data_IF_466308061828
#
_entry.id   IF_466308061828
#
_cell.length_a   1.000
_cell.length_b   1.000
_cell.length_c   1.000
_cell.angle_alpha   90.00
_cell.angle_beta   90.00
_cell.angle_gamma   90.00
#
_symmetry.space_group_name_H-M   'P 1'
#
loop_
_entity.id
_entity.type
_entity.pdbx_description
1 polymer ?
#
# COMPACT_ATOMS: atom_id res chain seq x y z
N UNK A 1 -34.89 -48.43 36.12
CA UNK A 1 -35.04 -47.17 35.38
C UNK A 1 -32.94 -46.51 35.03
N UNK A 2 -32.77 -46.31 34.29
CA UNK A 2 -31.23 -46.36 33.52
C UNK A 2 -31.07 -44.94 33.75
N UNK A 3 -29.83 -44.61 34.43
CA UNK A 3 -29.40 -43.33 34.50
C UNK A 3 -28.37 -43.14 33.28
N UNK A 4 -28.56 -42.91 32.03
CA UNK A 4 -27.78 -42.28 31.18
C UNK A 4 -28.07 -41.16 30.66
N UNK A 5 -27.48 -40.11 31.30
CA UNK A 5 -27.79 -38.41 31.37
C UNK A 5 -26.93 -37.97 31.72
N UNK A 6 -25.59 -37.71 31.19
CA UNK A 6 -24.30 -36.54 31.55
C UNK A 6 -22.91 -36.74 30.52
N UNK A 7 -23.02 -38.13 30.08
CA UNK A 7 -21.99 -37.97 28.98
C UNK A 7 -21.77 -36.97 27.70
N UNK A 8 -23.23 -36.94 26.93
CA UNK A 8 -23.66 -36.12 26.13
C UNK A 8 -23.41 -34.28 25.89
N UNK A 9 -23.04 -33.67 27.20
CA UNK A 9 -23.22 -32.57 27.63
C UNK A 9 -21.75 -32.17 28.18
N UNK A 10 -21.44 -33.48 28.59
CA UNK A 10 -19.56 -33.06 28.69
C UNK A 10 -18.75 -33.18 27.32
N UNK A 11 -19.69 -33.66 26.17
CA UNK A 11 -18.32 -34.00 25.31
C UNK A 11 -18.72 -32.53 24.54
N UNK A 12 -20.18 -31.91 24.34
CA UNK A 12 -20.53 -30.64 23.71
C UNK A 12 -19.39 -29.45 24.28
N UNK A 13 -19.25 -29.45 25.69
CA UNK A 13 -18.48 -28.27 26.29
C UNK A 13 -16.94 -28.56 25.98
N UNK A 14 -16.32 -29.74 26.17
CA UNK A 14 -14.75 -30.38 25.60
C UNK A 14 -14.38 -30.15 24.07
N UNK A 15 -15.89 -30.01 22.86
CA UNK A 15 -15.72 -29.63 21.87
C UNK A 15 -15.56 -28.00 21.59
N UNK A 16 -16.73 -27.24 22.44
CA UNK A 16 -16.77 -25.88 22.42
C UNK A 16 -14.97 -25.38 23.21
N UNK A 17 -14.78 -26.21 23.63
CA UNK A 17 -12.90 -25.74 24.37
C UNK A 17 -12.01 -25.87 23.38
N UNK A 18 -12.19 -26.88 22.70
CA UNK A 18 -11.35 -27.46 21.33
C UNK A 18 -11.14 -26.43 19.98
N UNK A 19 -12.67 -25.59 19.73
CA UNK A 19 -13.37 -24.92 18.92
C UNK A 19 -12.39 -23.87 19.27
N UNK A 20 -12.27 -23.13 20.59
CA UNK A 20 -11.94 -21.85 20.58
C UNK A 20 -10.74 -21.95 20.29
N UNK A 21 -9.83 -22.77 21.19
CA UNK A 21 -8.36 -22.99 20.94
C UNK A 21 -8.24 -22.71 19.52
N UNK A 22 -8.67 -23.53 18.38
CA UNK A 22 -8.37 -23.36 16.89
C UNK A 22 -8.88 -22.30 16.75
N UNK A 23 -10.14 -21.98 17.07
CA UNK A 23 -10.49 -20.38 16.22
C UNK A 23 -9.73 -19.14 16.80
N UNK A 24 -8.74 -19.08 17.47
CA UNK A 24 -7.65 -17.86 18.12
C UNK A 24 -6.83 -17.83 17.51
N UNK A 25 -6.00 -18.66 16.28
CA UNK A 25 -5.00 -18.38 15.40
C UNK A 25 -5.31 -18.82 14.16
N UNK A 26 -6.70 -19.16 13.60
CA UNK A 26 -7.24 -18.91 12.49
C UNK A 26 -7.59 -17.89 12.89
N UNK A 27 -8.59 -16.86 13.57
CA UNK A 27 -8.83 -15.26 13.41
C UNK A 27 -7.69 -14.38 13.13
N UNK A 28 -6.70 -14.86 14.01
CA UNK A 28 -5.28 -13.87 13.96
C UNK A 28 -4.82 -14.27 12.30
N UNK A 29 -4.65 -15.39 11.71
CA UNK A 29 -4.38 -15.25 10.61
C UNK A 29 -4.71 -14.77 9.48
N UNK A 30 -6.56 -14.92 9.44
CA UNK A 30 -7.01 -14.11 8.90
C UNK A 30 -6.97 -12.12 8.67
N UNK A 31 -6.72 -12.00 10.03
CA UNK A 31 -6.73 -10.72 9.77
C UNK A 31 -5.66 -9.96 9.62
N UNK A 32 -4.25 -11.30 9.94
CA UNK A 32 -3.02 -10.68 9.04
C UNK A 32 -2.86 -10.66 7.79
N UNK A 33 -3.69 -11.89 7.16
CA UNK A 33 -4.02 -11.66 5.62
C UNK A 33 -4.74 -10.18 4.54
N UNK A 34 -5.84 -9.71 5.78
CA UNK A 34 -6.19 -8.72 5.47
C UNK A 34 -5.63 -7.14 5.61
N UNK A 35 -4.74 -7.39 6.53
CA UNK A 35 -3.64 -6.15 6.85
C UNK A 35 -3.11 -6.18 5.52
N UNK A 36 -1.76 -7.37 5.49
CA UNK A 36 -1.41 -7.45 4.33
C UNK A 36 -2.16 -7.49 2.96
N UNK A 37 -3.25 -7.69 2.90
CA UNK A 37 -4.14 -7.46 1.37
C UNK A 37 -4.03 -5.74 1.20
N UNK A 38 -4.68 -5.46 2.22
CA UNK A 38 -4.69 -3.49 2.20
C UNK A 38 -2.74 -2.73 1.92
N UNK A 39 -2.00 -3.32 2.06
CA UNK A 39 -0.49 -2.90 2.44
C UNK A 39 -0.11 -3.34 0.36
N UNK A 40 -0.42 -4.67 0.27
CA UNK A 40 -0.53 -4.70 -1.02
C UNK A 40 -1.27 -3.73 -2.49
N UNK A 41 -2.35 -3.30 -2.06
CA UNK A 41 -3.05 -2.51 -2.96
C UNK A 41 -2.65 -1.02 -2.71
N UNK A 42 -1.66 -0.89 -1.72
CA UNK A 42 -1.36 0.69 -1.38
C UNK A 42 -0.09 0.66 -2.12
N UNK A 43 0.52 -0.49 -3.09
CA UNK A 43 1.79 -0.78 -2.71
C UNK A 43 1.64 -0.63 -4.57
N UNK A 44 0.56 -1.13 -5.05
CA UNK A 44 0.20 -1.45 -6.48
C UNK A 44 -0.33 -0.15 -6.64
N UNK A 45 -0.71 1.25 -5.78
CA UNK A 45 -1.27 1.88 -6.65
C UNK A 45 0.14 3.63 -6.32
N UNK A 46 0.44 3.05 -5.39
CA UNK A 46 2.04 4.00 -5.92
C UNK A 46 2.76 3.76 -6.97
N UNK A 47 2.83 2.18 -7.54
CA UNK A 47 3.59 1.60 -8.43
C UNK A 47 2.66 2.84 -9.98
N UNK A 48 1.65 2.58 -9.70
CA UNK A 48 0.61 3.42 -10.87
C UNK A 48 0.83 4.25 -10.76
N UNK A 49 0.93 5.32 -9.58
CA UNK A 49 0.68 6.31 -9.38
C UNK A 49 2.34 6.78 -10.53
N UNK A 50 3.66 6.24 -9.77
CA UNK A 50 4.42 6.73 -10.01
C UNK A 50 4.82 6.28 -11.92
N UNK A 51 3.96 5.55 -12.15
CA UNK A 51 4.14 5.13 -13.64
C UNK A 51 3.42 6.10 -14.30
N UNK A 52 2.18 6.71 -14.63
CA UNK A 52 1.47 7.70 -14.75
C UNK A 52 2.55 9.06 -14.38
N UNK A 53 3.06 9.75 -13.60
CA UNK A 53 3.50 10.73 -13.12
C UNK A 53 4.64 10.40 -14.46
N UNK A 54 5.41 9.06 -14.52
CA UNK A 54 6.40 9.28 -15.42
C UNK A 54 6.40 9.54 -16.55
N UNK A 55 5.16 8.94 -17.42
CA UNK A 55 4.15 9.21 -18.76
C UNK A 55 4.36 10.71 -18.81
N UNK A 56 3.61 11.12 -17.75
CA UNK A 56 3.27 12.61 -18.04
C UNK A 56 4.47 13.57 -18.01
N UNK A 57 5.53 13.09 -17.04
CA UNK A 57 6.89 13.73 -17.11
C UNK A 57 7.32 13.79 -18.64
N UNK A 58 7.59 12.36 -19.12
CA UNK A 58 8.28 12.58 -20.37
C UNK A 58 7.38 12.96 -21.68
N UNK A 59 6.19 13.24 -21.41
CA UNK A 59 5.46 14.08 -22.63
C UNK A 59 5.50 15.42 -22.65
N UNK A 60 5.94 16.21 -21.43
CA UNK A 60 5.27 17.44 -21.00
C UNK A 60 6.91 18.11 -20.53
N UNK A 61 8.22 17.11 -21.03
CA UNK A 61 9.57 17.82 -20.82
C UNK A 61 9.49 18.70 -21.25
N UNK A 62 8.91 19.90 -21.93
CA UNK A 62 9.51 21.60 -21.84
C UNK A 62 8.74 22.23 -20.93
N UNK A 63 7.86 22.00 -20.27
CA UNK A 63 7.35 22.35 -19.53
C UNK A 63 7.93 23.28 -18.10
N UNK A 64 8.02 24.27 -17.49
CA UNK A 64 8.87 24.71 -16.40
C UNK A 64 7.84 24.29 -15.03
N UNK A 65 6.49 24.17 -15.48
CA UNK A 65 6.09 23.49 -14.36
C UNK A 65 5.30 22.06 -14.02
N UNK A 66 6.24 21.30 -14.94
CA UNK A 66 6.59 20.01 -14.59
C UNK A 66 6.40 19.35 -13.38
N UNK A 67 6.99 19.61 -12.52
CA UNK A 67 7.56 19.82 -11.04
C UNK A 67 6.47 18.88 -10.42
N UNK A 68 5.59 20.60 -10.49
CA UNK A 68 4.03 20.75 -9.32
C UNK A 68 3.19 19.53 -10.36
N UNK A 69 2.91 19.54 -11.83
CA UNK A 69 2.27 18.97 -12.04
C UNK A 69 2.28 16.94 -11.83
N UNK A 70 3.41 16.91 -11.97
CA UNK A 70 3.42 15.53 -12.02
C UNK A 70 3.19 15.32 -10.37
N UNK A 71 3.74 15.81 -9.43
CA UNK A 71 3.50 16.29 -7.77
C UNK A 71 1.91 16.42 -8.04
N UNK A 72 1.18 16.87 -8.55
CA UNK A 72 -0.22 17.16 -8.82
C UNK A 72 -1.14 15.68 -9.02
N UNK A 73 -1.13 14.98 -10.26
CA UNK A 73 -0.96 13.86 -10.50
C UNK A 73 -0.72 12.87 -9.55
N UNK A 74 0.04 12.36 -9.10
CA UNK A 74 0.69 11.88 -7.95
C UNK A 74 -0.45 11.85 -7.09
N UNK A 75 -0.43 13.33 -6.53
CA UNK A 75 -1.40 13.48 -4.94
C UNK A 75 -2.72 13.02 -5.47
N UNK A 76 -3.15 13.00 -6.88
CA UNK A 76 -4.66 12.58 -7.28
C UNK A 76 -4.79 11.37 -7.03
N UNK A 77 -3.65 10.19 -7.64
CA UNK A 77 -4.05 9.01 -7.12
C UNK A 77 -3.63 8.45 -6.04
N UNK A 78 -3.73 9.43 -4.98
CA UNK A 78 -3.38 9.29 -3.64
C UNK A 78 -4.48 9.88 -2.81
N UNK A 79 -5.64 10.51 -3.44
CA UNK A 79 -6.49 11.02 -2.61
C UNK A 79 -7.34 10.16 -1.98
N UNK A 80 -7.32 9.96 -0.29
CA UNK A 80 -8.00 9.32 0.51
C UNK A 80 -6.95 8.33 1.47
N UNK A 81 -5.90 8.50 1.05
CA UNK A 81 -5.02 7.04 1.60
C UNK A 81 -3.92 7.89 2.77
N UNK A 82 -4.32 8.81 3.19
CA UNK A 82 -3.70 10.24 4.38
C UNK A 82 -3.77 8.74 5.50
N UNK A 83 -4.23 8.29 5.70
CA UNK A 83 -4.50 7.48 6.74
C UNK A 83 -3.57 6.26 6.69
N UNK A 84 -3.39 5.65 5.48
CA UNK A 84 -2.14 4.27 5.59
C UNK A 84 -0.58 4.75 5.20
N UNK A 85 -0.49 6.18 4.45
CA UNK A 85 0.69 6.50 3.67
C UNK A 85 0.49 8.16 4.07
N UNK A 86 1.74 8.38 5.19
CA UNK A 86 2.37 9.59 5.64
C UNK A 86 3.55 9.88 5.15
N UNK A 87 4.20 11.62 4.99
CA UNK A 87 5.49 12.27 5.11
C UNK A 87 5.39 11.77 3.33
N UNK A 88 4.65 11.86 2.20
CA UNK A 88 4.60 11.67 1.49
C UNK A 88 5.63 12.63 0.03
N UNK A 89 6.57 12.31 -0.33
CA UNK A 89 7.77 12.80 -0.98
C UNK A 89 7.43 12.13 -2.32
N UNK A 90 7.18 13.49 -3.40
CA UNK A 90 7.74 12.93 -4.37
C UNK A 90 8.46 13.95 -5.05
N UNK A 91 9.69 13.07 -5.81
CA UNK A 91 10.74 13.44 -6.34
C UNK A 91 11.32 13.22 -7.90
N UNK A 92 11.32 14.37 -8.77
CA UNK A 92 11.48 13.58 -10.47
C UNK A 92 12.92 14.34 -10.36
N UNK A 93 13.51 13.41 -11.25
CA UNK A 93 14.99 13.18 -11.60
C UNK A 93 15.46 13.28 -12.50
N UNK A 94 15.49 13.85 -13.96
CA UNK A 94 16.28 13.61 -15.33
C UNK A 94 18.12 13.48 -15.10
N UNK A 95 18.44 12.23 -15.93
CA UNK A 95 19.74 12.14 -16.17
C UNK A 95 20.40 12.05 -17.36
N UNK A 96 21.51 12.35 -18.21
CA UNK A 96 21.71 11.97 -19.31
C UNK A 96 23.81 11.75 -18.78
N UNK A 97 23.65 10.56 -19.03
CA UNK A 97 24.98 9.80 -19.00
C UNK A 97 25.83 9.83 -17.78
N UNK A 98 24.66 9.80 -16.39
CA UNK A 98 24.66 9.64 -15.03
C UNK A 98 24.95 11.05 -14.39
N UNK A 99 24.82 12.37 -14.87
CA UNK A 99 24.67 13.88 -14.54
C UNK A 99 23.30 14.04 -14.50
N UNK A 100 22.71 14.67 -13.10
CA UNK A 100 21.94 15.42 -13.15
C UNK A 100 21.23 16.51 -14.26
N UNK A 101 20.11 16.48 -14.52
CA UNK A 101 19.86 17.24 -15.00
C UNK A 101 18.35 17.87 -14.94
N UNK A 102 17.72 19.24 -14.84
CA UNK A 102 16.71 19.49 -14.69
C UNK A 102 15.45 19.21 -16.13
N UNK A 103 14.69 18.25 -15.29
CA UNK A 103 13.49 17.73 -15.86
C UNK A 103 12.83 18.88 -17.08
N UNK A 104 12.66 20.00 -17.01
CA UNK A 104 12.16 21.27 -17.82
C UNK A 104 13.18 20.67 -19.22
N UNK A 105 14.09 20.52 -19.45
CA UNK A 105 15.51 20.64 -20.34
C UNK A 105 15.98 19.13 -20.90
N UNK A 106 15.16 18.19 -20.95
CA UNK A 106 15.66 16.89 -21.59
C UNK A 106 15.81 16.63 -22.87
N UNK A 107 16.62 15.85 -23.09
CA UNK A 107 16.91 15.82 -24.77
C UNK A 107 16.45 14.45 -24.87
N UNK A 108 16.10 14.10 -26.23
CA UNK A 108 15.67 12.71 -26.62
C UNK A 108 16.87 11.46 -26.24
N UNK A 109 17.04 10.79 -25.22
CA UNK A 109 17.74 9.60 -25.14
C UNK A 109 18.21 9.47 -23.68
N UNK A 110 17.47 10.58 -22.49
CA UNK A 110 18.04 11.06 -21.29
C UNK A 110 16.72 10.05 -20.63
N UNK A 111 17.50 9.67 -19.32
CA UNK A 111 16.46 9.14 -18.21
C UNK A 111 15.61 9.92 -17.96
N UNK A 112 14.62 9.73 -17.31
CA UNK A 112 13.97 10.52 -16.18
C UNK A 112 13.26 9.21 -15.53
N UNK A 113 13.81 9.84 -13.90
CA UNK A 113 13.18 9.01 -12.94
C UNK A 113 12.01 9.45 -11.72
N UNK A 114 10.80 9.03 -11.49
CA UNK A 114 10.08 9.26 -10.47
C UNK A 114 10.07 8.71 -9.44
N UNK A 115 10.20 9.31 -8.38
CA UNK A 115 10.84 8.50 -7.30
C UNK A 115 9.51 8.75 -6.44
N UNK A 116 8.69 7.85 -5.59
CA UNK A 116 7.70 8.08 -4.66
C UNK A 116 8.30 7.68 -3.13
N UNK A 117 8.76 8.40 -2.02
CA UNK A 117 8.68 8.05 -0.74
C UNK A 117 7.90 8.30 0.15
N UNK A 118 7.72 7.40 1.26
CA UNK A 118 6.64 7.71 2.34
C UNK A 118 6.90 7.14 3.09
N UNK A 119 6.20 7.42 4.81
CA UNK A 119 5.81 6.28 5.51
C UNK A 119 4.23 5.36 5.34
N UNK A 120 4.82 4.35 5.43
CA UNK A 120 3.75 3.68 6.05
C UNK A 120 3.31 3.33 7.55
N UNK A 121 1.61 3.64 7.26
CA UNK A 121 1.71 3.49 9.06
C UNK A 121 0.38 2.29 9.02
N UNK A 122 0.73 1.23 10.00
CA UNK A 122 0.00 -0.13 9.83
C UNK A 122 -1.67 0.80 10.49
N UNK A 123 -2.69 0.22 10.22
CA UNK A 123 -4.01 0.71 10.22
C UNK A 123 -4.15 0.48 11.97
N UNK A 124 -4.68 1.39 12.68
CA UNK A 124 -5.08 0.65 13.91
C UNK A 124 -6.03 0.06 14.05
N UNK A 125 -5.70 -1.77 14.20
CA UNK A 125 -7.36 -2.36 14.67
C UNK A 125 -8.03 -2.52 16.14
N UNK A 126 -7.35 -1.75 17.34
CA UNK A 126 -7.86 -1.33 18.20
C UNK A 126 -8.25 -0.20 19.04
N UNK A 127 -9.14 0.57 18.99
CA UNK A 127 -8.84 2.07 19.40
C UNK A 127 -8.84 2.21 20.64
#
# INVERSE_FOLDING_TARGET
>A
MVFAKNQRDQRLGATLVETALVMVPMTMFLFGIFVYGQLLMDWNLLVHAAQEGCRYALANNTDPSINTNVQAIVSNYMIGKSNSLTNITVTISGSHQGFAIPVNNLNPGDLITVTISGNYRFPNIVP
#
